data_IF_219251175680
#
_entry.id   IF_219251175680
#
_cell.length_a   1.000
_cell.length_b   1.000
_cell.length_c   1.000
_cell.angle_alpha   90.00
_cell.angle_beta   90.00
_cell.angle_gamma   90.00
#
_symmetry.space_group_name_H-M   'P 1'
#
loop_
_entity.id
_entity.type
_entity.pdbx_description
1 polymer ?
#
# COMPACT_ATOMS: atom_id res chain seq x y z
N UNK A 1 -24.50 13.06 -20.29
CA UNK A 1 -25.17 12.00 -19.13
C UNK A 1 -24.63 10.37 -19.22
N UNK A 2 -23.54 10.51 -20.61
CA UNK A 2 -22.76 9.04 -20.41
C UNK A 2 -21.61 9.64 -19.50
N UNK A 3 -20.73 11.00 -19.80
CA UNK A 3 -19.67 10.89 -18.82
C UNK A 3 -19.81 10.68 -17.25
N UNK A 4 -21.16 11.18 -16.77
CA UNK A 4 -21.23 11.01 -15.67
C UNK A 4 -21.55 9.75 -15.07
N UNK A 5 -22.41 8.82 -15.99
CA UNK A 5 -22.21 7.58 -16.33
C UNK A 5 -20.68 7.04 -16.03
N UNK A 6 -19.74 7.18 -16.94
CA UNK A 6 -18.60 6.75 -16.98
C UNK A 6 -17.85 7.09 -15.54
N UNK A 7 -17.74 7.81 -15.16
CA UNK A 7 -17.40 8.71 -13.62
C UNK A 7 -17.82 7.72 -12.87
N UNK A 8 -19.39 7.81 -12.49
CA UNK A 8 -19.50 6.69 -11.63
C UNK A 8 -19.44 5.18 -11.17
N UNK A 9 -19.13 4.89 -12.84
CA UNK A 9 -18.97 3.57 -13.19
C UNK A 9 -17.56 2.92 -12.69
N UNK A 10 -16.38 3.83 -12.84
CA UNK A 10 -15.09 4.14 -12.37
C UNK A 10 -14.65 4.14 -11.34
N UNK A 11 -15.50 5.13 -10.54
CA UNK A 11 -15.23 5.00 -9.02
C UNK A 11 -16.01 3.75 -8.14
N UNK A 12 -17.12 3.35 -8.53
CA UNK A 12 -17.74 2.28 -8.11
C UNK A 12 -16.98 1.05 -8.36
N UNK A 13 -16.11 0.69 -9.83
CA UNK A 13 -15.73 -0.51 -9.52
C UNK A 13 -14.03 -0.13 -9.25
N UNK A 14 -13.79 0.96 -8.85
CA UNK A 14 -12.53 1.43 -8.02
C UNK A 14 -12.72 0.77 -6.52
N UNK A 15 -14.24 1.20 -6.09
CA UNK A 15 -14.70 0.50 -4.63
C UNK A 15 -15.15 -0.62 -4.50
N UNK A 16 -15.48 -1.26 -5.90
CA UNK A 16 -15.75 -2.90 -5.27
C UNK A 16 -14.71 -3.69 -5.16
N UNK A 17 -13.61 -2.83 -5.85
CA UNK A 17 -11.77 -4.07 -5.87
C UNK A 17 -11.18 -3.53 -4.55
N UNK A 18 -11.69 -2.23 -4.01
CA UNK A 18 -11.22 -1.64 -2.67
C UNK A 18 -11.65 -2.38 -1.37
N UNK A 19 -12.89 -2.49 -1.89
CA UNK A 19 -13.77 -3.32 -0.75
C UNK A 19 -13.04 -4.93 -0.21
N UNK A 20 -13.14 -5.68 -1.50
CA UNK A 20 -12.73 -6.96 -1.88
C UNK A 20 -10.99 -7.56 -1.45
N UNK A 21 -10.76 -6.20 -1.86
CA UNK A 21 -8.67 -6.46 -1.35
C UNK A 21 -9.01 -6.13 -0.20
N UNK A 22 -9.68 -4.90 0.29
CA UNK A 22 -9.32 -5.09 2.09
C UNK A 22 -10.26 -5.84 3.08
N UNK A 23 -11.26 -6.44 2.38
CA UNK A 23 -11.69 -8.07 2.86
C UNK A 23 -11.52 -8.39 3.48
N UNK A 24 -10.46 -9.55 1.89
CA UNK A 24 -9.23 -10.60 1.80
C UNK A 24 -8.14 -9.87 2.79
N UNK A 25 -7.48 -8.86 2.92
CA UNK A 25 -6.50 -7.80 3.70
C UNK A 25 -6.96 -8.31 5.17
N UNK A 26 -7.88 -8.34 5.70
CA UNK A 26 -8.60 -8.38 6.86
C UNK A 26 -8.01 -9.51 7.80
N UNK A 27 -8.09 -8.89 9.17
CA UNK A 27 -8.10 -9.98 10.30
C UNK A 27 -9.08 -11.00 10.39
N UNK A 28 -10.24 -10.59 10.60
CA UNK A 28 -10.91 -11.19 10.72
C UNK A 28 -11.49 -12.58 9.47
N UNK A 29 -11.47 -12.05 8.08
CA UNK A 29 -11.17 -13.14 7.03
C UNK A 29 -10.41 -14.58 7.57
N UNK A 30 -8.84 -13.93 7.94
CA UNK A 30 -7.96 -14.95 8.22
C UNK A 30 -8.23 -15.37 9.43
N UNK A 31 -8.28 -14.84 10.35
CA UNK A 31 -8.70 -15.45 11.61
C UNK A 31 -10.28 -16.68 11.17
N UNK A 32 -11.00 -16.36 10.47
CA UNK A 32 -12.24 -17.42 9.99
C UNK A 32 -11.64 -18.48 9.45
N UNK A 33 -11.08 -18.46 8.61
CA UNK A 33 -9.82 -19.39 7.92
C UNK A 33 -9.38 -20.21 8.91
N UNK A 34 -8.48 -19.44 9.50
CA UNK A 34 -7.48 -20.59 10.65
C UNK A 34 -8.70 -21.01 11.42
N UNK A 35 -9.89 -20.86 11.66
CA UNK A 35 -10.29 -21.54 12.30
C UNK A 35 -11.57 -22.75 12.04
N UNK A 36 -11.62 -22.45 10.36
CA UNK A 36 -12.26 -23.39 10.00
C UNK A 36 -11.66 -24.31 8.39
N UNK A 37 -10.63 -24.00 8.23
CA UNK A 37 -9.75 -24.58 7.21
C UNK A 37 -8.12 -24.28 7.29
N UNK A 38 -7.43 -24.39 9.04
CA UNK A 38 -6.12 -23.91 9.15
C UNK A 38 -5.09 -24.57 8.39
N UNK A 39 -5.51 -25.86 7.74
CA UNK A 39 -4.34 -26.74 6.76
C UNK A 39 -4.31 -25.36 5.48
N UNK A 40 -5.31 -24.71 5.40
CA UNK A 40 -5.36 -23.73 4.30
C UNK A 40 -4.52 -22.31 4.37
N UNK A 41 -3.96 -22.26 5.56
CA UNK A 41 -3.88 -20.67 5.93
C UNK A 41 -2.38 -20.53 5.30
N UNK A 42 -1.13 -21.66 5.36
CA UNK A 42 0.02 -20.86 4.52
C UNK A 42 -0.02 -20.80 2.95
N UNK A 43 -1.11 -20.74 2.53
CA UNK A 43 -1.41 -20.78 1.16
C UNK A 43 -2.40 -19.51 1.11
N UNK A 44 -2.91 -19.09 1.86
CA UNK A 44 -3.61 -17.39 2.31
C UNK A 44 -3.19 -16.67 1.45
N UNK A 45 -2.02 -15.97 1.90
CA UNK A 45 -1.34 -15.14 1.49
C UNK A 45 -1.06 -15.15 -0.13
N UNK A 46 -0.78 -16.21 -1.22
CA UNK A 46 -0.08 -16.62 -2.10
C UNK A 46 -1.64 -16.31 -2.80
N UNK A 47 -2.88 -16.49 -2.31
CA UNK A 47 -4.37 -16.74 -3.01
C UNK A 47 -4.79 -15.47 -2.89
N UNK A 48 -4.60 -14.61 -1.93
CA UNK A 48 -4.64 -13.33 -1.91
C UNK A 48 -4.12 -12.39 -2.80
N UNK A 49 -3.11 -12.63 -2.97
CA UNK A 49 -2.50 -11.38 -3.99
C UNK A 49 -3.06 -11.98 -4.98
N UNK A 50 -3.06 -13.30 -5.61
CA UNK A 50 -3.61 -13.51 -6.76
C UNK A 50 -5.61 -12.80 -7.27
N UNK A 51 -5.91 -13.00 -6.47
CA UNK A 51 -6.97 -12.89 -6.14
C UNK A 51 -7.03 -11.05 -6.17
N UNK A 52 -6.17 -10.29 -5.62
CA UNK A 52 -6.35 -8.81 -5.56
C UNK A 52 -5.10 -8.42 -7.09
N UNK A 53 -4.43 -9.23 -7.60
CA UNK A 53 -4.25 -8.49 -8.83
C UNK A 53 -5.55 -9.22 -9.79
N UNK A 54 -6.03 -10.32 -9.81
CA UNK A 54 -7.11 -10.04 -10.81
C UNK A 54 -8.12 -9.44 -10.52
N UNK A 55 -8.79 -9.16 -9.43
CA UNK A 55 -9.75 -7.95 -9.07
C UNK A 55 -8.67 -6.95 -9.86
N UNK A 56 -7.83 -6.34 -9.50
CA UNK A 56 -7.34 -5.14 -10.03
C UNK A 56 -7.43 -4.97 -11.79
N UNK A 57 -6.80 -6.52 -12.07
CA UNK A 57 -6.84 -6.47 -13.60
C UNK A 57 -9.03 -6.29 -14.05
N UNK A 58 -9.46 -6.62 -13.62
CA UNK A 58 -10.93 -6.54 -13.69
C UNK A 58 -11.40 -5.15 -13.67
N UNK A 59 -10.90 -4.50 -12.60
CA UNK A 59 -11.27 -2.95 -12.38
C UNK A 59 -10.77 -2.54 -13.71
N UNK A 60 -9.54 -2.45 -13.83
CA UNK A 60 -8.38 -1.90 -14.81
C UNK A 60 -9.14 -2.00 -16.26
N UNK A 61 -9.48 -3.33 -16.71
CA UNK A 61 -10.17 -3.94 -18.12
C UNK A 61 -11.48 -2.86 -18.22
N UNK A 62 -12.10 -3.07 -17.05
CA UNK A 62 -13.57 -2.39 -17.76
C UNK A 62 -13.97 -1.38 -16.88
N UNK A 63 -12.81 -0.70 -16.30
CA UNK A 63 -13.48 0.45 -16.10
C UNK A 63 -13.42 1.58 -17.76
N UNK A 64 -14.27 2.35 -17.07
CA UNK A 64 -14.25 3.59 -18.21
C UNK A 64 -13.24 4.18 -18.47
N UNK A 65 -12.35 4.56 -20.00
CA UNK A 65 -11.31 5.20 -19.69
C UNK A 65 -11.71 6.94 -20.74
N UNK A 66 -12.57 7.97 -20.12
CA UNK A 66 -12.98 8.91 -20.57
C UNK A 66 -11.96 9.68 -21.23
N UNK A 67 -12.08 10.32 -22.21
CA UNK A 67 -10.89 10.66 -23.40
C UNK A 67 -10.87 12.32 -22.87
N UNK A 68 -11.19 12.62 -22.32
CA UNK A 68 -10.85 14.16 -20.76
C UNK A 68 -9.48 14.40 -20.56
N UNK A 69 -8.98 15.47 -21.25
CA UNK A 69 -7.76 15.59 -20.73
C UNK A 69 -7.84 16.90 -19.85
N UNK A 70 -7.22 16.70 -18.56
CA UNK A 70 -7.86 17.88 -17.53
C UNK A 70 -6.49 18.93 -18.29
N UNK A 71 -5.07 18.33 -17.98
CA UNK A 71 -3.84 19.06 -18.75
C UNK A 71 -3.18 18.32 -19.20
N UNK A 72 -2.29 18.66 -20.14
CA UNK A 72 -1.03 18.19 -20.97
C UNK A 72 -0.42 19.05 -21.03
N UNK A 73 0.87 19.10 -20.50
CA UNK A 73 2.35 19.66 -20.05
C UNK A 73 3.35 19.57 -21.61
N UNK A 74 3.41 20.53 -21.96
CA UNK A 74 4.77 20.56 -23.18
C UNK A 74 6.31 21.09 -22.82
N UNK A 75 7.25 20.43 -23.38
CA UNK A 75 8.33 20.85 -23.35
C UNK A 75 8.73 22.72 -22.86
N UNK A 76 9.02 23.08 -21.93
CA UNK A 76 10.29 22.37 -21.21
C UNK A 76 9.35 21.91 -19.57
N UNK A 77 7.53 22.30 -19.33
CA UNK A 77 7.10 22.32 -18.25
C UNK A 77 6.74 20.92 -18.14
N UNK A 78 6.76 20.04 -18.79
CA UNK A 78 6.98 18.79 -18.69
C UNK A 78 7.13 18.15 -17.28
N UNK A 79 9.11 18.96 -17.61
CA UNK A 79 10.13 18.55 -16.66
C UNK A 79 9.86 18.72 -15.42
N UNK A 80 9.31 19.71 -15.42
CA UNK A 80 8.65 20.17 -13.41
C UNK A 80 8.06 18.98 -13.13
N UNK A 81 7.56 18.41 -13.88
CA UNK A 81 6.72 17.40 -13.31
C UNK A 81 7.35 15.89 -13.91
N UNK A 82 7.86 15.89 -14.74
CA UNK A 82 8.76 13.96 -14.96
C UNK A 82 10.01 14.06 -13.82
N UNK A 83 10.47 15.21 -13.23
CA UNK A 83 11.06 15.07 -12.38
C UNK A 83 11.24 14.58 -10.75
N UNK A 84 9.71 14.88 -10.35
CA UNK A 84 9.70 14.67 -9.13
C UNK A 84 8.73 13.33 -9.27
N UNK A 85 8.31 12.92 -10.57
CA UNK A 85 7.59 11.70 -10.57
C UNK A 85 8.64 9.85 -10.49
N UNK A 86 9.83 10.75 -11.70
CA UNK A 86 11.15 10.24 -11.44
C UNK A 86 11.83 9.84 -10.31
N UNK A 87 11.73 10.92 -8.83
CA UNK A 87 12.14 10.43 -7.75
C UNK A 87 11.59 9.84 -6.79
N UNK A 88 10.06 9.61 -6.93
CA UNK A 88 8.91 8.97 -6.73
C UNK A 88 9.29 7.28 -6.80
N UNK A 89 9.52 6.98 -8.25
CA UNK A 89 9.82 6.14 -8.46
C UNK A 89 11.19 5.94 -8.15
N UNK A 90 11.89 6.26 -7.68
CA UNK A 90 13.71 5.62 -7.16
C UNK A 90 13.14 5.65 -5.72
N UNK A 91 12.34 6.02 -5.28
CA UNK A 91 11.60 5.95 -3.63
C UNK A 91 10.79 4.43 -3.34
N UNK A 92 10.36 4.51 -4.44
CA UNK A 92 9.45 2.84 -4.31
C UNK A 92 10.53 1.85 -4.49
N UNK A 93 11.41 1.89 -5.54
CA UNK A 93 12.56 1.08 -5.45
C UNK A 93 13.06 1.19 -4.29
N UNK A 94 13.45 2.06 -3.76
CA UNK A 94 14.60 2.12 -2.42
C UNK A 94 13.66 1.84 -1.31
N UNK A 95 12.46 1.70 -1.31
CA UNK A 95 11.41 1.21 -0.06
C UNK A 95 11.67 -0.34 -0.56
N UNK A 96 11.51 -1.06 -1.41
CA UNK A 96 11.48 -2.33 -1.73
C UNK A 96 12.68 -3.18 -0.98
N UNK A 97 13.88 -2.47 -1.22
CA UNK A 97 15.02 -3.38 -0.15
C UNK A 97 14.63 -3.56 1.49
N UNK A 98 13.48 -2.66 1.44
CA UNK A 98 12.82 -2.83 3.17
C UNK A 98 11.74 -4.09 3.33
N UNK A 99 10.97 -4.53 1.95
CA UNK A 99 9.96 -5.33 1.98
C UNK A 99 10.60 -6.59 2.03
N UNK A 100 10.28 -7.40 2.56
CA UNK A 100 10.30 -9.33 2.80
C UNK A 100 9.59 -9.73 1.23
N UNK A 101 10.02 -9.53 0.04
CA UNK A 101 9.42 -10.30 -1.11
C UNK A 101 8.79 -11.40 -0.86
N UNK A 102 9.60 -12.19 -0.06
CA UNK A 102 9.16 -13.99 -0.49
C UNK A 102 7.75 -13.78 0.59
N UNK A 103 7.76 -13.29 1.85
CA UNK A 103 6.86 -13.26 2.84
C UNK A 103 5.37 -12.43 1.99
N UNK A 104 5.97 -10.99 1.61
CA UNK A 104 4.58 -10.52 1.11
C UNK A 104 4.25 -11.10 -0.57
N UNK A 105 4.73 -12.42 -0.83
CA UNK A 105 4.28 -12.86 -1.91
C UNK A 105 3.61 -14.44 -1.50
N UNK A 106 3.94 -14.28 -0.13
CA UNK A 106 3.33 -15.68 0.22
C UNK A 106 4.20 -17.07 0.39
N UNK A 107 5.38 -16.42 -0.35
CA UNK A 107 6.22 -17.77 -0.80
C UNK A 107 6.78 -18.11 0.75
N UNK A 108 7.55 -17.39 1.55
CA UNK A 108 7.93 -18.07 3.05
C UNK A 108 6.70 -18.85 3.70
N UNK A 109 5.49 -18.67 3.70
CA UNK A 109 4.39 -18.88 4.50
C UNK A 109 4.21 -20.67 4.09
N UNK A 110 4.34 -21.20 2.53
CA UNK A 110 4.67 -22.13 1.93
C UNK A 110 5.69 -22.82 2.19
N UNK A 111 6.61 -22.30 2.67
CA UNK A 111 8.12 -23.00 2.86
C UNK A 111 8.10 -23.29 4.12
N UNK A 112 8.00 -22.14 4.96
CA UNK A 112 7.63 -22.60 6.30
C UNK A 112 6.66 -24.43 6.70
N UNK A 113 5.92 -24.48 5.68
CA UNK A 113 4.77 -25.04 5.72
C UNK A 113 5.28 -26.70 5.71
N UNK A 114 6.16 -26.70 4.50
CA UNK A 114 6.62 -27.87 3.70
C UNK A 114 7.77 -28.61 4.86
N UNK A 115 8.49 -27.12 5.70
CA UNK A 115 9.56 -28.04 6.16
C UNK A 115 8.68 -28.17 8.23
N UNK A 116 7.58 -28.22 8.16
CA UNK A 116 6.74 -28.17 9.49
C UNK A 116 7.34 -27.39 10.77
N UNK A 117 7.47 -25.74 10.09
CA UNK A 117 7.85 -24.53 11.26
C UNK A 117 6.79 -23.65 11.25
N UNK A 118 5.72 -23.77 10.16
CA UNK A 118 4.96 -23.17 10.08
C UNK A 118 4.08 -23.05 11.52
N UNK A 119 3.68 -21.79 11.96
CA UNK A 119 2.43 -21.52 13.57
C UNK A 119 1.72 -20.98 12.53
N UNK A 120 0.50 -21.64 13.15
CA UNK A 120 -1.12 -21.30 12.90
C UNK A 120 -1.08 -20.03 13.44
N UNK A 121 -0.91 -19.12 14.88
CA UNK A 121 -0.90 -18.45 15.41
C UNK A 121 -0.78 -17.30 14.82
N UNK A 122 0.90 -17.38 13.97
CA UNK A 122 1.44 -16.39 13.20
C UNK A 122 0.55 -15.40 11.72
N UNK A 123 -0.68 -16.21 11.49
CA UNK A 123 -1.97 -16.30 10.83
C UNK A 123 -0.97 -16.04 8.89
N UNK A 124 -0.93 -15.34 8.32
CA UNK A 124 -0.43 -15.22 7.16
C UNK A 124 0.92 -14.45 7.34
N UNK A 125 1.31 -13.72 8.08
CA UNK A 125 3.14 -12.83 8.10
C UNK A 125 3.60 -12.57 9.51
N UNK A 126 4.81 -12.65 9.40
CA UNK A 126 5.49 -12.68 10.32
C UNK A 126 5.87 -11.54 9.82
N UNK A 127 6.03 -10.28 10.30
CA UNK A 127 6.24 -8.89 10.33
C UNK A 127 7.40 -8.73 11.03
N UNK A 128 8.53 -7.65 10.50
CA UNK A 128 9.64 -7.30 11.53
C UNK A 128 9.19 -5.44 11.44
N UNK A 129 8.94 -4.70 12.59
CA UNK A 129 8.83 -3.65 12.94
C UNK A 129 10.65 -2.85 12.08
N UNK A 130 10.11 -2.60 10.85
CA UNK A 130 11.16 -1.59 10.26
C UNK A 130 10.63 -0.12 10.37
N UNK A 131 11.91 0.80 10.96
CA UNK A 131 11.92 2.42 11.39
C UNK A 131 13.30 3.06 10.56
N UNK A 132 13.50 1.95 9.60
CA UNK A 132 14.89 2.77 8.87
C UNK A 132 14.68 2.73 7.55
N UNK A 133 15.89 3.71 7.11
CA UNK A 133 15.35 3.93 5.68
C UNK A 133 14.33 4.86 5.23
N UNK A 134 13.50 4.54 4.62
CA UNK A 134 12.10 5.61 3.96
C UNK A 134 11.54 5.71 5.05
N UNK A 135 11.15 4.70 5.64
CA UNK A 135 10.25 4.65 7.26
C UNK A 135 10.83 6.05 8.47
N UNK A 136 11.97 6.50 8.06
CA UNK A 136 12.22 7.59 8.58
C UNK A 136 11.45 8.80 8.29
N UNK A 137 11.22 9.10 7.42
CA UNK A 137 10.21 10.18 6.73
C UNK A 137 9.05 10.23 6.66
N UNK A 138 8.59 8.64 6.44
CA UNK A 138 7.08 8.13 6.28
C UNK A 138 6.60 7.41 6.69
N UNK A 139 6.16 6.71 7.24
CA UNK A 139 5.26 5.30 7.74
C UNK A 139 4.97 4.42 7.03
N UNK A 140 4.25 5.13 5.92
CA UNK A 140 3.88 4.53 4.55
C UNK A 140 4.57 4.91 3.22
N UNK A 141 5.81 4.53 3.75
CA UNK A 141 6.28 5.34 2.37
C UNK A 141 5.67 4.45 0.81
N UNK A 142 5.31 3.30 0.76
CA UNK A 142 5.06 2.69 -0.43
C UNK A 142 3.78 3.85 -0.87
N UNK A 143 2.64 3.83 0.31
CA UNK A 143 1.87 4.67 -0.20
C UNK A 143 1.81 6.37 -0.82
N UNK A 144 3.23 6.98 0.07
CA UNK A 144 3.70 8.13 -0.38
C UNK A 144 4.26 8.24 -1.68
N UNK A 145 5.21 7.30 -1.92
CA UNK A 145 5.88 7.44 -3.44
C UNK A 145 4.83 6.86 -4.47
N UNK A 146 3.92 5.71 -3.91
CA UNK A 146 2.58 6.12 -5.17
C UNK A 146 1.69 6.78 -5.61
N UNK A 147 1.27 7.66 -4.57
CA UNK A 147 0.74 8.66 -4.84
C UNK A 147 1.68 9.53 -5.36
N UNK A 148 2.89 10.09 -5.15
CA UNK A 148 3.60 11.33 -5.70
C UNK A 148 3.57 10.81 -7.46
N UNK A 149 4.06 9.36 -7.81
CA UNK A 149 4.17 8.58 -8.84
C UNK A 149 3.25 8.85 -9.79
N UNK A 150 2.13 8.67 -9.51
CA UNK A 150 0.74 8.48 -9.51
C UNK A 150 0.23 10.22 -10.17
N UNK A 151 0.40 10.71 -9.36
CA UNK A 151 -0.13 12.61 -9.38
C UNK A 151 0.43 13.18 -10.28
N UNK A 152 2.39 12.83 -10.05
CA UNK A 152 3.07 13.77 -10.82
C UNK A 152 2.97 13.02 -12.76
N UNK A 153 1.86 13.51 -13.57
CA UNK A 153 2.42 13.16 -14.68
C UNK A 153 1.99 14.50 -15.86
N UNK A 154 2.98 13.92 -16.75
CA UNK A 154 2.72 15.54 -18.00
C UNK A 154 1.80 15.38 -18.75
N UNK A 155 0.62 14.39 -18.67
CA UNK A 155 -0.70 14.30 -19.29
C UNK A 155 -1.37 13.60 -17.95
N UNK A 156 -2.21 14.52 -17.65
CA UNK A 156 -3.49 13.84 -17.07
C UNK A 156 -5.21 13.97 -16.90
N UNK A 157 -5.00 12.62 -17.58
CA UNK A 157 -6.77 12.45 -17.92
C UNK A 157 -7.50 12.47 -17.31
N UNK A 158 -9.05 12.53 -17.02
CA UNK A 158 -9.60 12.19 -16.22
C UNK A 158 -9.69 10.80 -15.14
N UNK A 159 -9.47 9.71 -16.06
CA UNK A 159 -9.40 8.36 -15.41
C UNK A 159 -8.19 8.38 -14.72
N UNK A 160 -6.92 8.82 -14.60
CA UNK A 160 -5.39 8.86 -14.32
C UNK A 160 -5.59 9.59 -12.93
N UNK A 161 -6.77 10.98 -13.14
CA UNK A 161 -7.02 11.62 -12.02
C UNK A 161 -8.18 11.24 -11.09
N UNK A 162 -8.90 10.74 -11.60
CA UNK A 162 -9.83 10.22 -10.40
C UNK A 162 -9.24 8.90 -10.03
N UNK A 163 -8.05 8.02 -10.72
CA UNK A 163 -7.66 7.17 -10.29
C UNK A 163 -6.33 7.32 -9.09
N UNK A 164 -5.78 8.43 -9.20
CA UNK A 164 -4.76 8.68 -7.98
C UNK A 164 -5.69 9.25 -6.87
N UNK A 165 -7.02 10.19 -6.75
CA UNK A 165 -7.84 10.32 -6.18
C UNK A 165 -8.47 9.33 -5.34
N UNK A 166 -8.91 8.80 -6.26
CA UNK A 166 -9.55 7.41 -5.27
C UNK A 166 -8.25 6.41 -4.64
N UNK A 167 -7.26 6.41 -5.16
CA UNK A 167 -5.95 5.90 -4.31
C UNK A 167 -5.30 6.50 -3.05
N UNK A 168 -5.13 7.85 -3.17
CA UNK A 168 -5.13 8.67 -2.25
C UNK A 168 -6.30 8.29 -1.03
N UNK A 169 -7.13 8.46 -0.95
CA UNK A 169 -8.82 8.15 -0.24
C UNK A 169 -8.13 6.60 0.42
N UNK A 170 -8.17 5.74 -0.61
CA UNK A 170 -7.80 4.77 -0.07
C UNK A 170 -6.92 4.30 0.94
N UNK A 171 -5.66 4.72 0.43
CA UNK A 171 -4.62 4.47 1.42
C UNK A 171 -4.41 5.04 3.00
N UNK A 172 -5.23 6.26 2.34
CA UNK A 172 -5.26 7.20 4.24
C UNK A 172 -6.24 6.14 4.70
N UNK A 173 -7.52 5.66 4.20
CA UNK A 173 -8.51 4.77 5.02
C UNK A 173 -7.50 3.35 5.60
N UNK A 174 -6.61 2.78 4.53
CA UNK A 174 -6.30 1.68 4.56
C UNK A 174 -5.10 1.63 5.89
N UNK A 175 -4.31 2.94 6.09
CA UNK A 175 -3.35 2.96 6.62
C UNK A 175 -3.37 3.25 8.57
N UNK A 176 -4.70 3.45 8.48
CA UNK A 176 -5.57 3.52 9.50
C UNK A 176 -5.85 2.23 10.32
N UNK A 177 -6.43 1.18 9.17
CA UNK A 177 -6.79 -0.06 9.95
C UNK A 177 -5.34 -0.58 9.80
N UNK A 178 -4.06 -0.34 9.34
CA UNK A 178 -2.73 -1.32 9.35
C UNK A 178 -2.11 -0.63 10.61
N UNK A 179 -2.36 0.80 11.28
CA UNK A 179 -1.69 1.43 12.08
C UNK A 179 -2.08 0.49 13.11
N UNK A 180 -3.30 0.21 13.03
CA UNK A 180 -4.13 -0.41 14.48
C UNK A 180 -3.69 -1.72 14.40
N UNK A 181 -3.36 -2.38 13.22
CA UNK A 181 -2.75 -3.83 13.61
C UNK A 181 -1.30 -3.76 13.94
N UNK A 182 -0.57 -2.32 13.64
CA UNK A 182 1.03 -2.58 14.06
C UNK A 182 0.56 -2.21 15.73
N UNK A 183 0.18 -1.27 16.08
CA UNK A 183 -0.24 -0.76 17.49
C UNK A 183 -0.45 -2.28 18.16
N UNK A 184 -1.57 -2.82 17.78
CA UNK A 184 -1.67 -4.30 18.25
C UNK A 184 -0.65 -4.98 18.49
N UNK A 185 0.62 -5.13 17.37
CA UNK A 185 1.48 -6.24 17.29
C UNK A 185 2.74 -5.86 17.85
N UNK A 186 2.97 -4.28 18.01
CA UNK A 186 4.53 -4.19 17.99
C UNK A 186 4.40 -2.90 19.76
N UNK A 187 3.33 -2.70 20.01
CA UNK A 187 2.78 -2.33 21.45
C UNK A 187 3.09 -0.63 21.46
N UNK A 188 3.95 -0.06 22.26
CA UNK A 188 4.61 0.89 22.73
C UNK A 188 5.67 1.19 21.86
N UNK A 189 6.56 0.42 21.11
CA UNK A 189 7.63 0.72 20.38
C UNK A 189 6.64 1.38 18.93
N UNK A 190 5.95 0.71 18.83
CA UNK A 190 5.53 1.59 17.07
C UNK A 190 4.50 3.00 17.68
N UNK A 191 4.07 3.02 19.00
CA UNK A 191 3.27 4.05 19.60
C UNK A 191 4.20 5.35 19.66
N UNK A 192 5.98 5.09 19.85
CA UNK A 192 6.78 6.02 20.07
C UNK A 192 7.24 6.35 18.58
N UNK A 193 7.00 5.66 17.77
CA UNK A 193 7.37 5.40 16.39
C UNK A 193 6.38 6.58 15.09
N UNK A 194 5.15 6.68 16.17
CA UNK A 194 3.81 7.35 15.64
C UNK A 194 4.33 8.84 15.94
N UNK A 195 4.57 8.94 16.94
CA UNK A 195 5.17 10.46 17.59
C UNK A 195 6.40 11.04 16.70
N UNK A 196 7.11 10.29 16.40
CA UNK A 196 8.26 10.74 15.54
C UNK A 196 8.00 11.13 14.23
N UNK A 197 7.96 9.58 13.96
CA UNK A 197 7.38 10.09 11.92
C UNK A 197 5.65 10.31 11.69
N UNK A 198 5.78 10.68 10.11
CA UNK A 198 4.44 10.96 9.64
C UNK A 198 3.89 10.24 9.23
N UNK A 199 2.69 9.97 9.02
CA UNK A 199 1.60 8.60 8.62
C UNK A 199 2.20 8.31 7.17
N UNK A 200 2.28 9.39 6.09
CA UNK A 200 2.14 9.31 4.42
C UNK A 200 2.90 10.63 4.20
N UNK A 201 2.41 11.72 4.28
CA UNK A 201 3.24 13.01 3.68
C UNK A 201 4.24 13.67 5.27
N UNK A 202 5.23 13.67 4.72
CA UNK A 202 6.66 14.08 5.70
C UNK A 202 6.40 15.39 6.37
N UNK A 203 5.49 15.75 7.34
CA UNK A 203 5.28 16.91 8.01
C UNK A 203 5.61 16.93 9.12
N UNK A 204 6.48 16.01 9.66
CA UNK A 204 7.72 16.33 11.13
C UNK A 204 8.53 16.72 10.71
N UNK A 205 9.38 17.87 11.36
CA UNK A 205 10.37 17.98 11.32
C UNK A 205 11.51 16.98 11.37
N UNK A 206 12.22 16.15 10.31
CA UNK A 206 13.63 15.35 9.96
C UNK A 206 14.33 14.95 11.82
N UNK A 207 14.77 16.16 12.06
CA UNK A 207 15.61 16.59 13.41
C UNK A 207 14.97 15.81 14.89
N UNK A 208 14.02 15.04 14.89
CA UNK A 208 13.68 14.10 15.94
C UNK A 208 14.30 13.39 15.94
N UNK A 209 14.31 12.37 14.82
CA UNK A 209 14.92 11.29 14.74
C UNK A 209 16.79 11.03 15.41
N UNK A 210 17.13 12.30 14.97
CA UNK A 210 19.07 12.18 15.06
C UNK A 210 18.80 12.03 17.06
N UNK A 211 18.88 13.02 17.50
CA UNK A 211 18.45 13.43 18.86
C UNK A 211 18.18 11.98 19.87
N UNK A 212 17.05 11.09 19.44
CA UNK A 212 16.95 10.09 19.97
C UNK A 212 17.94 8.49 19.96
N UNK A 213 19.09 8.84 18.89
CA UNK A 213 19.46 7.21 18.96
C UNK A 213 20.66 7.26 20.03
N UNK A 214 20.46 7.73 20.97
CA UNK A 214 21.02 7.83 22.52
C UNK A 214 20.25 6.95 23.53
N UNK A 215 19.10 7.10 23.44
CA UNK A 215 18.23 6.25 24.12
C UNK A 215 17.85 4.93 24.20
N UNK A 216 18.39 4.34 22.92
CA UNK A 216 17.63 3.21 22.74
C UNK A 216 18.70 2.28 22.09
N UNK A 217 19.99 2.95 23.12
CA UNK A 217 20.96 0.95 22.99
C UNK A 217 21.18 0.11 24.09
#
# INVERSE_FOLDING_TARGET
MILLGNIFLLVFLFLVFGWLHSLFASNKIKEAVRRRFPQFLPFYRLTYNVLSLFTFFLFWTFSPKPDVILYDLSFPFDFLILVPQFFSLLGLIWTLKFVDGKEFLGISQIQRWKTGTYKVEELDETSVLRIEGPYKFSRHPVYLFSIFFLLFRPTMNLFSFLFVLCSTIYFYIGSRYEEKKLVARFGGEYVAYQKNVSKIFPTKPLLRFVVERFIWK
#
